data_IF_014946574128
#
_entry.id   IF_014946574128
#
_cell.length_a   1.000
_cell.length_b   1.000
_cell.length_c   1.000
_cell.angle_alpha   90.00
_cell.angle_beta   90.00
_cell.angle_gamma   90.00
#
_symmetry.space_group_name_H-M   'P 1'
#
loop_
_entity.id
_entity.type
_entity.pdbx_description
1 polymer ?
#
# COMPACT_ATOMS: atom_id res chain seq x y z
N UNK A 1 12.42 -35.70 7.63
CA UNK A 1 13.42 -34.32 8.24
C UNK A 1 12.53 -34.24 9.71
N UNK A 2 13.45 -34.02 10.51
CA UNK A 2 13.52 -33.73 11.80
C UNK A 2 13.12 -31.92 12.39
N UNK A 3 11.85 -31.53 12.48
CA UNK A 3 11.45 -30.40 12.36
C UNK A 3 12.11 -29.66 13.99
N UNK A 4 12.97 -29.21 13.64
CA UNK A 4 13.87 -28.34 14.60
C UNK A 4 13.33 -27.44 15.52
N UNK A 5 12.43 -26.47 14.26
CA UNK A 5 11.48 -26.00 15.09
C UNK A 5 9.87 -25.50 14.85
N UNK A 6 9.33 -25.03 15.66
CA UNK A 6 8.33 -24.58 15.25
C UNK A 6 7.47 -23.73 14.96
N UNK A 7 6.87 -22.88 14.19
CA UNK A 7 6.92 -21.41 13.59
C UNK A 7 5.46 -21.11 14.07
N UNK A 8 5.02 -20.44 15.33
CA UNK A 8 3.44 -20.50 15.32
C UNK A 8 3.00 -18.65 14.76
N UNK A 9 1.97 -18.98 14.17
CA UNK A 9 1.34 -18.25 13.49
C UNK A 9 1.14 -16.34 14.52
N UNK A 10 1.72 -15.75 13.89
CA UNK A 10 1.36 -14.07 14.69
C UNK A 10 -0.06 -13.68 14.71
N UNK A 11 -0.03 -12.89 15.86
CA UNK A 11 -1.06 -12.45 16.14
C UNK A 11 -1.86 -11.78 15.15
N UNK A 12 -1.41 -10.84 14.15
CA UNK A 12 -1.77 -10.29 13.17
C UNK A 12 -2.88 -11.11 11.83
N UNK A 13 -2.73 -12.66 12.52
CA UNK A 13 -2.82 -13.47 11.19
C UNK A 13 -3.83 -14.77 11.68
N UNK A 14 -4.11 -14.38 13.37
CA UNK A 14 -4.72 -15.32 14.26
C UNK A 14 -6.30 -15.66 13.54
N UNK A 15 -6.60 -16.50 14.51
CA UNK A 15 -8.33 -16.96 14.07
C UNK A 15 -9.16 -15.19 14.40
N UNK A 16 -9.12 -14.83 15.17
CA UNK A 16 -9.50 -13.24 15.95
C UNK A 16 -9.54 -12.28 14.54
N UNK A 17 -8.00 -12.27 14.00
CA UNK A 17 -7.85 -11.13 13.13
C UNK A 17 -8.32 -11.71 11.73
N UNK A 18 -8.95 -12.89 11.54
CA UNK A 18 -9.55 -13.86 10.16
C UNK A 18 -10.81 -13.08 9.94
N UNK A 19 -11.46 -13.16 11.72
CA UNK A 19 -12.90 -13.45 11.54
C UNK A 19 -12.52 -11.94 10.72
N UNK A 20 -12.86 -10.81 11.97
CA UNK A 20 -12.69 -9.29 11.49
C UNK A 20 -12.11 -8.86 9.92
N UNK A 21 -11.47 -9.44 9.38
CA UNK A 21 -10.82 -9.37 8.02
C UNK A 21 -12.33 -9.78 7.12
N UNK A 22 -13.10 -11.14 7.38
CA UNK A 22 -13.72 -11.37 6.78
C UNK A 22 -15.15 -10.86 6.76
N UNK A 23 -15.65 -10.27 7.80
CA UNK A 23 -16.42 -9.80 8.54
C UNK A 23 -16.58 -8.29 7.18
N UNK A 24 -15.49 -7.45 7.56
CA UNK A 24 -15.79 -6.47 7.05
C UNK A 24 -14.03 -5.71 6.54
N UNK A 25 -13.04 -5.87 5.60
CA UNK A 25 -11.68 -5.80 5.85
C UNK A 25 -11.47 -4.11 5.32
N UNK A 26 -12.62 -3.44 4.81
CA UNK A 26 -12.22 -2.12 4.85
C UNK A 26 -12.19 -0.99 6.22
N UNK A 27 -12.73 -1.57 7.09
CA UNK A 27 -13.02 -1.30 8.71
C UNK A 27 -11.98 -1.47 9.31
N UNK A 28 -10.96 -3.03 8.90
CA UNK A 28 -9.99 -3.28 9.59
C UNK A 28 -8.79 -2.47 9.54
N UNK A 29 -8.12 -1.57 10.54
CA UNK A 29 -6.68 -1.31 10.80
C UNK A 29 -5.56 -1.96 10.62
N UNK A 30 -5.01 -2.24 9.37
CA UNK A 30 -4.41 -3.16 9.25
C UNK A 30 -2.67 -2.68 9.16
N UNK A 31 -2.86 -1.57 9.74
CA UNK A 31 -1.40 -0.90 9.68
C UNK A 31 -0.67 -0.91 11.18
N UNK A 32 -1.43 -0.53 11.91
CA UNK A 32 -0.97 -1.04 13.65
C UNK A 32 -0.82 -1.66 13.73
N UNK A 33 -1.36 -3.24 13.22
CA UNK A 33 -1.79 -4.48 13.41
C UNK A 33 -0.14 -4.83 12.57
N UNK A 34 0.08 -4.51 11.75
CA UNK A 34 1.08 -4.80 10.56
C UNK A 34 1.51 -4.29 9.81
N UNK A 35 2.69 -3.21 9.04
CA UNK A 35 2.77 -2.21 8.46
C UNK A 35 2.79 -2.87 6.79
N UNK A 36 3.43 -3.87 6.99
CA UNK A 36 3.72 -4.67 5.66
C UNK A 36 3.04 -6.30 5.90
N UNK A 37 1.76 -5.70 6.07
CA UNK A 37 0.93 -6.99 6.34
C UNK A 37 0.59 -7.89 4.88
N UNK A 38 0.96 -7.59 3.76
CA UNK A 38 0.87 -8.13 2.55
C UNK A 38 2.20 -9.00 2.35
N UNK A 39 3.50 -8.13 2.31
CA UNK A 39 4.38 -8.43 1.86
C UNK A 39 5.14 -9.33 2.95
N UNK A 40 4.73 -9.35 4.50
CA UNK A 40 4.75 -10.40 5.85
C UNK A 40 4.20 -11.77 5.47
N UNK A 41 2.84 -11.53 4.86
CA UNK A 41 1.92 -12.87 4.64
C UNK A 41 1.95 -13.56 3.65
N UNK A 42 3.17 -13.32 2.78
CA UNK A 42 3.63 -14.23 1.72
C UNK A 42 4.68 -15.00 2.04
N UNK A 43 5.59 -14.08 2.64
CA UNK A 43 6.57 -14.55 3.17
C UNK A 43 6.16 -15.78 4.09
N UNK A 44 5.16 -15.75 5.40
CA UNK A 44 4.68 -16.43 5.84
C UNK A 44 3.98 -17.92 5.41
N UNK A 45 3.35 -17.37 4.48
CA UNK A 45 2.11 -18.24 3.95
C UNK A 45 3.12 -19.80 3.22
N UNK A 46 4.03 -20.18 3.54
CA UNK A 46 4.70 -21.40 2.86
C UNK A 46 5.37 -22.14 4.19
N UNK A 47 5.07 -21.04 4.77
CA UNK A 47 6.23 -21.68 6.50
C UNK A 47 4.74 -21.93 7.36
N UNK A 48 3.82 -21.47 7.56
CA UNK A 48 2.90 -21.85 8.47
C UNK A 48 1.70 -22.56 8.25
N UNK A 49 0.83 -21.78 7.35
CA UNK A 49 -0.38 -21.59 7.12
C UNK A 49 -0.54 -21.17 5.42
N UNK A 50 -1.13 -21.81 4.76
CA UNK A 50 -1.46 -21.92 2.95
C UNK A 50 -2.33 -20.61 2.59
N UNK A 51 -3.89 -20.85 3.72
CA UNK A 51 -4.71 -20.15 4.06
C UNK A 51 -4.66 -18.68 3.76
N UNK A 52 -3.44 -18.27 4.67
CA UNK A 52 -2.80 -16.83 4.79
C UNK A 52 -2.86 -16.33 3.41
N UNK A 53 -2.27 -17.01 2.59
CA UNK A 53 -2.24 -16.02 0.90
C UNK A 53 -3.94 -15.89 0.58
N UNK A 54 -4.79 -16.77 0.84
CA UNK A 54 -6.37 -16.67 -0.02
C UNK A 54 -6.70 -15.19 0.97
N UNK A 55 -6.49 -15.00 2.47
CA UNK A 55 -6.85 -14.47 3.25
C UNK A 55 -6.29 -12.87 2.46
N UNK A 56 -4.77 -12.84 2.23
CA UNK A 56 -4.36 -11.73 2.16
C UNK A 56 -4.88 -11.19 0.69
N UNK A 57 -5.20 -12.14 -0.34
CA UNK A 57 -5.69 -11.93 -1.50
C UNK A 57 -7.37 -11.10 -1.15
N UNK A 58 -8.21 -11.90 -0.87
CA UNK A 58 -9.51 -11.49 -0.06
C UNK A 58 -9.51 -10.07 0.63
N UNK A 59 -8.69 -10.02 1.43
CA UNK A 59 -8.30 -8.46 2.15
C UNK A 59 -8.11 -7.31 1.00
N UNK A 60 -7.02 -7.54 0.44
CA UNK A 60 -6.55 -6.85 -0.98
C UNK A 60 -8.10 -6.50 -2.01
N UNK A 61 -8.90 -7.23 -2.00
CA UNK A 61 -9.53 -7.03 -3.55
C UNK A 61 -10.19 -6.07 -2.88
N UNK A 62 -10.65 -6.24 -1.43
CA UNK A 62 -12.49 -5.35 -0.80
C UNK A 62 -11.43 -3.94 -0.87
N UNK A 63 -10.54 -3.64 -0.31
CA UNK A 63 -9.46 -2.81 0.28
C UNK A 63 -9.43 -1.65 -1.16
N UNK A 64 -8.72 -2.29 -2.10
CA UNK A 64 -8.52 -2.10 -3.74
C UNK A 64 -9.33 -0.84 -3.83
N UNK A 65 -10.51 -1.18 -3.67
CA UNK A 65 -11.54 0.02 -4.68
C UNK A 65 -11.73 0.89 -3.85
N UNK A 66 -11.50 0.91 -2.50
CA UNK A 66 -11.93 2.10 -1.73
C UNK A 66 -10.47 3.13 -1.83
N UNK A 67 -9.26 2.62 -1.58
CA UNK A 67 -8.17 2.66 -2.07
C UNK A 67 -7.93 3.86 -3.10
N UNK A 68 -8.21 3.07 -4.26
CA UNK A 68 -8.08 4.05 -5.11
C UNK A 68 -9.29 5.11 -5.74
N UNK A 69 -10.42 5.05 -4.87
CA UNK A 69 -11.56 6.26 -5.23
C UNK A 69 -11.56 7.01 -4.24
N UNK A 70 -10.39 6.77 -3.23
CA UNK A 70 -10.17 7.85 -2.16
C UNK A 70 -8.94 8.48 -2.72
N UNK A 71 -8.32 7.85 -3.49
CA UNK A 71 -7.12 8.57 -4.57
C UNK A 71 -7.27 9.32 -5.77
N UNK A 72 -8.44 9.41 -6.33
CA UNK A 72 -8.75 10.09 -6.99
C UNK A 72 -9.66 11.22 -6.38
N UNK A 73 -10.38 11.07 -5.04
CA UNK A 73 -11.72 11.99 -4.89
C UNK A 73 -11.27 12.70 -3.62
N UNK A 74 -10.28 12.33 -3.30
CA UNK A 74 -10.16 12.69 -1.60
C UNK A 74 -9.36 14.09 -1.99
N UNK A 75 -9.86 15.07 -1.00
CA UNK A 75 -9.13 16.30 -0.71
C UNK A 75 -8.26 16.47 0.16
N UNK A 76 -7.50 17.12 0.07
CA UNK A 76 -5.65 16.69 0.77
C UNK A 76 -6.18 16.42 2.60
N UNK A 77 -6.50 17.32 2.82
CA UNK A 77 -7.01 17.45 4.48
C UNK A 77 -7.39 16.22 5.15
N UNK A 78 -8.19 15.66 4.31
CA UNK A 78 -9.32 14.21 5.00
C UNK A 78 -8.29 13.29 4.11
N UNK A 79 -7.17 13.59 3.13
CA UNK A 79 -6.41 11.85 3.00
C UNK A 79 -5.59 11.68 4.18
N UNK A 80 -4.89 12.58 4.88
CA UNK A 80 -4.13 12.57 5.92
C UNK A 80 -4.54 11.28 7.00
N UNK A 81 -6.01 11.53 7.64
CA UNK A 81 -6.24 10.28 8.20
C UNK A 81 -6.70 8.97 7.47
N UNK A 82 -7.12 9.07 6.12
CA UNK A 82 -7.20 7.44 5.93
C UNK A 82 -5.64 6.77 5.59
N UNK A 83 -4.46 7.70 5.33
CA UNK A 83 -2.92 7.46 4.55
C UNK A 83 -2.49 6.70 6.07
N UNK A 84 -2.78 6.79 7.50
CA UNK A 84 -3.08 6.39 8.58
C UNK A 84 -3.44 5.10 8.72
N UNK A 85 -4.57 4.70 7.91
CA UNK A 85 -4.65 3.53 8.09
C UNK A 85 -4.25 2.26 7.01
N UNK A 86 -3.74 3.00 6.29
CA UNK A 86 -3.38 2.28 5.18
C UNK A 86 -1.57 1.16 5.49
N UNK A 87 -1.63 -0.05 4.79
CA UNK A 87 -0.65 -0.53 5.19
C UNK A 87 0.63 -0.05 4.03
N UNK A 88 1.89 -0.44 3.80
CA UNK A 88 2.72 0.26 3.17
C UNK A 88 2.43 -0.30 1.31
N UNK A 89 1.94 -0.80 1.00
CA UNK A 89 1.66 -1.63 -0.06
C UNK A 89 0.47 -1.03 -0.60
N UNK A 90 -0.36 -0.28 0.28
CA UNK A 90 -1.77 0.45 -0.03
C UNK A 90 -0.98 1.56 -0.30
N UNK A 91 -0.09 2.18 0.03
CA UNK A 91 0.43 3.40 0.71
C UNK A 91 0.84 3.97 -0.74
N UNK A 92 1.77 2.85 -1.41
CA UNK A 92 2.88 2.85 -2.72
C UNK A 92 1.21 3.28 -3.54
N UNK A 93 0.45 2.33 -3.68
CA UNK A 93 -0.69 2.06 -4.46
C UNK A 93 -1.16 3.23 -4.55
N UNK A 94 -1.84 3.83 -3.35
CA UNK A 94 -2.50 5.40 -3.44
C UNK A 94 -1.74 6.52 -3.73
N UNK A 95 -0.30 6.83 -3.59
CA UNK A 95 0.32 7.88 -4.10
C UNK A 95 0.80 7.41 -5.22
N UNK A 96 0.45 6.32 -6.27
CA UNK A 96 0.76 6.30 -7.68
C UNK A 96 -0.36 6.33 -8.24
N UNK A 97 -1.80 6.31 -7.81
CA UNK A 97 -2.72 6.49 -8.42
C UNK A 97 -2.38 8.18 -8.45
N UNK A 98 -2.40 8.67 -7.39
CA UNK A 98 -2.76 10.12 -7.31
C UNK A 98 -1.55 10.87 -7.97
N UNK A 99 -0.46 10.56 -8.54
CA UNK A 99 0.78 11.15 -9.17
C UNK A 99 0.35 10.81 -10.42
N UNK A 100 0.14 9.49 -10.62
CA UNK A 100 -1.06 9.85 -12.43
C UNK A 100 -2.12 10.35 -12.63
N UNK A 101 -3.15 10.70 -11.30
CA UNK A 101 -4.06 11.78 -12.00
C UNK A 101 -3.40 12.75 -11.92
N UNK A 102 -2.45 13.70 -11.33
CA UNK A 102 -1.67 15.18 -11.07
C UNK A 102 -0.97 15.02 -13.00
N UNK A 103 -0.54 14.10 -13.16
CA UNK A 103 0.08 13.94 -14.16
C UNK A 103 -1.29 14.38 -15.65
N UNK A 104 -1.96 13.65 -15.59
CA UNK A 104 -2.92 13.60 -16.21
C UNK A 104 -3.87 14.89 -16.35
N UNK A 105 -4.38 16.02 -14.93
CA UNK A 105 -4.41 17.15 -15.13
C UNK A 105 -3.37 18.07 -15.34
N UNK A 106 -2.24 17.51 -15.68
CA UNK A 106 -1.17 18.56 -16.37
C UNK A 106 -1.29 18.71 -17.66
N UNK A 107 -1.32 16.96 -17.98
CA UNK A 107 -1.53 16.93 -19.70
C UNK A 107 -2.61 17.95 -20.19
N UNK A 108 -3.86 17.32 -19.10
CA UNK A 108 -4.97 18.20 -19.68
C UNK A 108 -5.15 19.31 -20.00
N UNK A 109 -4.76 20.07 -18.73
CA UNK A 109 -4.65 21.43 -18.81
C UNK A 109 -3.63 22.08 -19.29
N UNK A 110 -2.65 21.87 -20.47
CA UNK A 110 -2.33 21.99 -21.45
C UNK A 110 -0.97 23.08 -20.86
N UNK A 111 -0.02 22.17 -19.83
CA UNK A 111 1.46 23.22 -19.16
C UNK A 111 2.14 22.93 -19.90
N UNK A 112 3.57 23.56 -20.25
CA UNK A 112 4.65 23.76 -20.88
C UNK A 112 4.88 22.71 -21.51
N UNK A 113 4.85 22.41 -22.63
CA UNK A 113 4.98 21.13 -23.12
C UNK A 113 6.72 20.65 -23.43
N UNK A 114 7.23 21.52 -23.22
CA UNK A 114 8.36 21.44 -23.04
C UNK A 114 9.29 22.12 -21.99
N UNK A 115 9.39 21.35 -20.82
CA UNK A 115 10.59 21.69 -19.35
C UNK A 115 11.70 21.34 -19.84
N UNK A 116 12.94 22.42 -19.43
CA UNK A 116 13.97 21.50 -18.99
C UNK A 116 14.69 20.88 -18.32
N UNK A 117 15.23 19.44 -18.98
CA UNK A 117 15.17 18.36 -17.80
C UNK A 117 15.82 19.00 -16.44
N UNK A 118 15.74 18.47 -15.36
CA UNK A 118 16.73 18.76 -14.05
C UNK A 118 17.85 18.51 -14.56
N UNK A 119 18.60 17.82 -14.79
CA UNK A 119 19.82 17.30 -15.29
C UNK A 119 20.48 18.81 -15.72
N UNK A 120 20.00 19.65 -16.61
CA UNK A 120 20.15 20.89 -17.02
C UNK A 120 20.10 21.81 -16.80
N UNK A 121 19.55 22.10 -15.44
CA UNK A 121 19.57 23.59 -14.62
C UNK A 121 20.51 23.35 -13.77
N UNK A 122 21.41 22.05 -13.42
CA UNK A 122 22.50 22.22 -12.14
C UNK A 122 23.72 22.71 -12.89
N UNK A 123 23.84 24.06 -12.12
CA UNK A 123 25.23 24.32 -12.32
C UNK A 123 26.49 23.40 -12.14
N UNK A 124 27.26 23.87 -12.92
CA UNK A 124 28.19 22.96 -12.99
C UNK A 124 29.18 23.21 -11.68
N UNK A 125 29.93 22.69 -11.09
CA UNK A 125 30.54 22.78 -10.24
C UNK A 125 32.03 22.96 -10.74
N UNK A 126 32.27 24.27 -10.59
CA UNK A 126 33.79 25.29 -10.11
C UNK A 126 34.76 23.83 -9.87
N UNK A 127 35.44 23.00 -10.56
CA UNK A 127 36.96 22.48 -10.08
C UNK A 127 38.02 23.20 -9.90
N UNK A 128 38.10 23.43 -8.65
CA UNK A 128 39.24 23.93 -8.04
C UNK A 128 40.92 23.64 -8.43
#
# INVERSE_FOLDING_TARGET
MRQAVSIGVPACFNQKARLEIQADAACVDLRSRCPYFYEFGCKLAPLCDKSIGLLLAYAFRIRYKEVLHKAHTTAFAAASKFLMLLTKEETYMYEAAQSSMAAFKKWRMGGPRLQRASILGRKRKLAE
#
